data_IF_266908232813
#
_entry.id   IF_266908232813
#
_cell.length_a   1.000
_cell.length_b   1.000
_cell.length_c   1.000
_cell.angle_alpha   90.00
_cell.angle_beta   90.00
_cell.angle_gamma   90.00
#
_symmetry.space_group_name_H-M   'P 1'
#
loop_
_entity.id
_entity.type
_entity.pdbx_description
1 polymer ?
#
# COMPACT_ATOMS: atom_id res chain seq x y z
N UNK A 1 -38.35 -16.97 5.83
CA UNK A 1 -37.47 -15.69 5.86
C UNK A 1 -36.76 -15.47 4.78
N UNK A 2 -36.49 -14.48 4.00
CA UNK A 2 -35.88 -14.67 2.36
C UNK A 2 -34.65 -14.25 2.92
N UNK A 3 -33.45 -14.56 1.58
CA UNK A 3 -31.95 -14.16 2.24
C UNK A 3 -32.10 -13.42 0.99
N UNK A 4 -31.49 -12.62 1.09
CA UNK A 4 -30.66 -11.57 0.62
C UNK A 4 -29.24 -11.90 0.21
N UNK A 5 -29.51 -12.17 -1.04
CA UNK A 5 -28.30 -12.16 -1.79
C UNK A 5 -27.36 -11.10 -2.57
N UNK A 6 -26.11 -10.97 -2.26
CA UNK A 6 -25.54 -9.71 -2.54
C UNK A 6 -25.38 -9.69 -4.58
N UNK A 7 -25.98 -8.53 -5.42
CA UNK A 7 -26.04 -8.86 -6.28
C UNK A 7 -24.80 -8.42 -6.92
N UNK A 8 -24.53 -8.97 -8.46
CA UNK A 8 -23.50 -8.17 -9.27
C UNK A 8 -23.54 -6.84 -9.79
N UNK A 9 -24.34 -6.76 -10.65
CA UNK A 9 -24.97 -5.45 -10.97
C UNK A 9 -26.41 -5.05 -9.81
N UNK A 10 -26.69 -4.04 -9.48
CA UNK A 10 -27.51 -3.00 -9.00
C UNK A 10 -29.03 -3.50 -9.26
N UNK A 11 -29.06 -3.69 -10.91
CA UNK A 11 -29.95 -3.81 -11.43
C UNK A 11 -30.96 -5.39 -11.61
N UNK A 12 -30.35 -6.27 -10.88
CA UNK A 12 -30.32 -7.51 -10.97
C UNK A 12 -31.24 -7.98 -9.36
N UNK A 13 -31.17 -7.09 -9.06
CA UNK A 13 -32.20 -7.19 -7.30
C UNK A 13 -33.99 -6.83 -7.83
N UNK A 14 -33.93 -6.25 -9.45
CA UNK A 14 -35.50 -6.10 -9.94
C UNK A 14 -35.71 -7.25 -10.77
N UNK A 15 -35.20 -8.47 -10.84
CA UNK A 15 -35.77 -9.45 -11.94
C UNK A 15 -35.67 -10.69 -10.68
N UNK A 16 -36.99 -11.64 -11.36
CA UNK A 16 -37.48 -12.72 -10.57
C UNK A 16 -35.55 -13.06 -10.24
N UNK A 17 -35.83 -13.23 -8.21
CA UNK A 17 -35.35 -13.91 -7.92
C UNK A 17 -35.33 -15.76 -7.74
N UNK A 18 -34.46 -16.27 -7.01
CA UNK A 18 -34.63 -17.53 -6.58
C UNK A 18 -35.48 -17.94 -5.32
N UNK A 19 -36.05 -18.90 -4.95
CA UNK A 19 -37.31 -19.61 -4.23
C UNK A 19 -36.37 -18.76 -3.03
N UNK A 20 -37.49 -17.88 -2.21
CA UNK A 20 -36.55 -17.48 -1.16
C UNK A 20 -35.65 -16.12 -0.89
N UNK A 21 -35.73 -15.88 -1.90
CA UNK A 21 -34.29 -14.63 -2.32
C UNK A 21 -35.47 -13.07 -2.38
N UNK A 22 -34.83 -12.01 -1.70
CA UNK A 22 -35.06 -10.67 -1.33
C UNK A 22 -34.89 -10.19 -2.78
N UNK A 23 -36.09 -9.66 -3.61
CA UNK A 23 -36.09 -8.95 -4.46
C UNK A 23 -36.75 -7.34 -4.23
N UNK A 24 -36.40 -6.49 -5.05
CA UNK A 24 -37.39 -5.18 -4.68
C UNK A 24 -38.19 -5.20 -5.34
N UNK A 25 -39.58 -4.79 -4.85
CA UNK A 25 -40.85 -4.50 -4.81
C UNK A 25 -41.10 -3.71 -5.49
N UNK A 26 -40.67 -2.14 -4.96
CA UNK A 26 -40.67 -0.96 -4.84
C UNK A 26 -39.71 0.21 -5.68
N UNK A 27 -39.63 0.27 -6.99
CA UNK A 27 -39.02 1.61 -7.50
C UNK A 27 -39.77 3.08 -7.77
N UNK A 28 -39.28 3.57 -6.45
CA UNK A 28 -39.99 5.07 -6.21
C UNK A 28 -39.29 5.68 -7.25
N UNK A 29 -40.24 6.33 -7.54
CA UNK A 29 -40.33 7.81 -8.77
C UNK A 29 -39.31 8.65 -8.16
N UNK A 30 -38.45 9.93 -8.40
CA UNK A 30 -37.66 10.73 -7.78
C UNK A 30 -38.57 11.45 -6.89
N UNK A 31 -39.73 11.47 -6.79
CA UNK A 31 -40.57 12.60 -6.97
C UNK A 31 -41.15 12.27 -5.40
N UNK A 32 -41.69 10.82 -5.27
CA UNK A 32 -41.71 10.45 -4.03
C UNK A 32 -40.69 10.02 -2.98
N UNK A 33 -39.72 10.02 -3.45
CA UNK A 33 -38.16 9.69 -2.65
C UNK A 33 -38.07 10.80 -1.16
N UNK A 34 -37.84 11.79 -1.50
CA UNK A 34 -37.80 12.94 0.32
C UNK A 34 -38.98 12.09 1.02
N UNK A 35 -40.55 11.61 0.33
CA UNK A 35 -41.42 11.42 2.00
C UNK A 35 -40.93 10.61 1.92
N UNK A 36 -40.60 9.26 1.27
CA UNK A 36 -40.38 7.71 1.79
C UNK A 36 -38.97 7.78 2.76
N UNK A 37 -38.08 8.56 2.70
CA UNK A 37 -36.45 8.68 3.56
C UNK A 37 -37.13 9.74 4.71
N UNK A 38 -38.15 10.60 4.62
CA UNK A 38 -38.65 10.97 6.32
C UNK A 38 -39.20 9.78 7.00
N UNK A 39 -40.05 8.50 6.39
CA UNK A 39 -40.72 7.73 6.91
C UNK A 39 -39.40 6.77 7.24
N UNK A 40 -38.39 7.11 6.09
CA UNK A 40 -37.16 5.94 6.85
C UNK A 40 -36.84 6.60 7.87
N UNK A 41 -36.37 7.54 7.71
CA UNK A 41 -36.07 8.29 9.25
C UNK A 41 -36.97 8.28 10.46
N UNK A 42 -37.73 8.00 10.26
CA UNK A 42 -38.64 8.34 11.53
C UNK A 42 -38.46 6.58 11.85
N UNK A 43 -38.56 5.56 11.23
CA UNK A 43 -38.69 4.45 11.24
C UNK A 43 -36.96 3.99 12.45
N UNK A 44 -36.13 4.42 11.44
CA UNK A 44 -34.75 4.28 12.10
C UNK A 44 -34.92 4.64 13.48
N UNK A 45 -35.56 5.97 14.16
CA UNK A 45 -35.57 6.33 15.30
C UNK A 45 -36.61 5.63 16.52
N UNK A 46 -37.53 4.71 15.68
CA UNK A 46 -38.17 4.15 16.44
C UNK A 46 -37.90 3.04 16.71
N UNK A 47 -37.44 1.63 15.74
CA UNK A 47 -37.04 0.70 15.41
C UNK A 47 -35.91 -0.08 15.41
N UNK A 48 -35.11 1.08 15.44
CA UNK A 48 -33.67 0.97 15.11
C UNK A 48 -33.32 0.30 13.93
N UNK A 49 -31.54 0.02 13.58
CA UNK A 49 -30.81 -0.42 12.34
C UNK A 49 -31.94 -1.28 11.37
N UNK A 50 -32.15 -2.01 12.10
CA UNK A 50 -33.26 -3.10 11.75
C UNK A 50 -34.15 -2.64 10.51
N UNK A 51 -34.69 -1.36 10.33
CA UNK A 51 -35.18 -0.89 9.87
C UNK A 51 -35.48 -0.91 8.17
N UNK A 52 -33.68 -1.12 7.76
CA UNK A 52 -33.42 -1.27 6.65
C UNK A 52 -34.11 -2.30 5.49
N UNK A 53 -34.43 -3.18 6.44
CA UNK A 53 -35.27 -4.66 5.94
C UNK A 53 -36.49 -4.13 4.98
N UNK A 54 -37.15 -3.22 6.28
CA UNK A 54 -38.44 -2.41 5.67
C UNK A 54 -38.27 -1.37 4.14
N UNK A 55 -37.04 -0.50 4.77
CA UNK A 55 -36.87 0.51 3.80
C UNK A 55 -35.69 0.39 2.77
N UNK A 56 -34.99 -0.80 1.99
CA UNK A 56 -34.03 -0.91 1.02
C UNK A 56 -34.62 -0.42 0.11
N UNK A 57 -35.71 -0.71 -0.33
CA UNK A 57 -36.34 -0.05 -1.61
C UNK A 57 -36.20 1.16 -1.98
N UNK A 58 -36.31 2.16 -0.87
CA UNK A 58 -36.27 3.39 -0.82
C UNK A 58 -34.49 3.88 -1.00
N UNK A 59 -33.80 3.53 -0.58
CA UNK A 59 -32.48 3.87 -0.57
C UNK A 59 -32.16 3.12 -2.13
N UNK A 60 -32.31 2.17 -2.52
CA UNK A 60 -32.20 1.45 -3.90
C UNK A 60 -32.78 2.60 -4.99
N UNK A 61 -33.97 2.89 -4.68
CA UNK A 61 -34.17 3.54 -6.09
C UNK A 61 -33.46 5.21 -5.80
N UNK A 62 -33.10 5.27 -5.11
CA UNK A 62 -31.77 6.29 -5.18
C UNK A 62 -30.82 6.35 -6.02
N UNK A 63 -30.18 4.85 -5.64
CA UNK A 63 -29.24 4.18 -6.39
C UNK A 63 -29.81 4.07 -8.15
N UNK A 64 -30.83 3.58 -8.21
CA UNK A 64 -31.52 3.49 -9.81
C UNK A 64 -31.94 4.84 -10.30
N UNK A 65 -32.16 5.68 -9.69
CA UNK A 65 -32.44 6.79 -10.20
C UNK A 65 -31.49 8.21 -10.19
N UNK A 66 -29.82 7.74 -9.33
CA UNK A 66 -29.14 8.78 -9.23
C UNK A 66 -28.90 10.07 -9.86
N UNK A 67 -28.64 9.81 -10.86
CA UNK A 67 -28.45 11.12 -12.11
C UNK A 67 -29.58 11.91 -11.96
N UNK A 68 -31.06 11.53 -11.54
CA UNK A 68 -32.10 12.61 -11.95
C UNK A 68 -32.80 12.87 -10.67
N UNK A 69 -32.30 12.94 -9.42
CA UNK A 69 -32.35 13.02 -7.76
C UNK A 69 -31.53 13.63 -7.34
N UNK A 70 -31.82 14.96 -7.17
CA UNK A 70 -31.71 15.81 -6.06
C UNK A 70 -30.52 15.98 -5.03
N UNK A 71 -29.50 16.81 -5.04
CA UNK A 71 -28.44 16.66 -3.83
C UNK A 71 -28.78 16.21 -2.44
N UNK A 72 -29.95 17.22 -1.80
CA UNK A 72 -30.42 16.84 -0.93
C UNK A 72 -30.67 15.58 -0.23
N UNK A 73 -31.36 14.97 -1.26
CA UNK A 73 -31.75 13.72 -1.50
C UNK A 73 -31.04 12.82 -0.92
N UNK A 74 -30.00 12.91 -1.65
CA UNK A 74 -28.69 12.16 -1.77
C UNK A 74 -27.76 11.92 -0.47
N UNK A 75 -27.91 13.74 -0.10
CA UNK A 75 -26.99 14.10 1.62
C UNK A 75 -27.80 12.99 2.41
N UNK A 76 -29.60 13.37 2.24
CA UNK A 76 -30.28 12.67 3.50
C UNK A 76 -29.69 10.77 3.17
N UNK A 77 -30.41 10.07 2.25
CA UNK A 77 -30.36 9.01 1.71
C UNK A 77 -28.33 8.44 2.16
N UNK A 78 -27.15 9.28 2.52
CA UNK A 78 -26.02 8.80 2.85
C UNK A 78 -26.05 8.81 4.26
N UNK A 79 -26.49 10.12 4.91
CA UNK A 79 -26.74 10.60 6.19
C UNK A 79 -27.17 9.03 7.23
N UNK A 80 -28.48 8.74 6.58
CA UNK A 80 -29.36 7.58 7.18
C UNK A 80 -28.72 6.25 7.02
N UNK A 81 -28.23 6.00 5.79
CA UNK A 81 -27.35 4.89 5.53
C UNK A 81 -25.78 4.55 6.54
N UNK A 82 -25.30 5.38 6.72
CA UNK A 82 -24.45 6.27 7.69
C UNK A 82 -24.52 5.44 9.03
N UNK A 83 -25.91 6.35 9.56
CA UNK A 83 -26.43 5.71 10.84
C UNK A 83 -27.17 4.76 11.04
N UNK A 84 -28.13 3.93 9.99
CA UNK A 84 -27.68 2.84 10.12
C UNK A 84 -26.45 1.46 10.28
N UNK A 85 -25.76 1.75 9.65
CA UNK A 85 -24.74 1.28 9.75
C UNK A 85 -23.22 1.34 11.23
N UNK A 86 -23.93 2.67 11.51
CA UNK A 86 -23.31 2.96 13.18
C UNK A 86 -23.94 1.91 14.08
N UNK A 87 -25.56 2.23 13.63
CA UNK A 87 -26.51 1.35 14.42
C UNK A 87 -26.18 0.11 14.69
N UNK A 88 -26.52 -0.37 13.77
CA UNK A 88 -25.36 -2.00 13.32
C UNK A 88 -24.51 -2.39 14.24
N UNK A 89 -23.50 -1.31 14.18
CA UNK A 89 -22.16 -1.29 14.94
C UNK A 89 -22.39 -1.89 16.31
N UNK A 90 -23.35 -0.66 16.66
CA UNK A 90 -23.81 -0.67 18.80
C UNK A 90 -24.24 -1.69 19.04
N UNK A 91 -25.01 -2.16 17.89
CA UNK A 91 -26.48 -3.18 18.47
C UNK A 91 -25.76 -4.73 18.76
N UNK A 92 -24.77 -5.43 17.45
CA UNK A 92 -24.47 -6.35 16.94
C UNK A 92 -23.38 -6.97 18.16
N UNK A 93 -22.68 -5.94 18.72
CA UNK A 93 -22.09 -6.95 20.04
C UNK A 93 -22.72 -7.69 21.03
N UNK A 94 -23.71 -7.31 21.17
CA UNK A 94 -24.62 -7.97 22.41
C UNK A 94 -24.80 -9.27 22.17
N UNK A 95 -25.64 -9.40 20.24
CA UNK A 95 -25.87 -10.64 20.04
C UNK A 95 -24.78 -11.16 19.78
N UNK A 96 -23.96 -10.95 19.08
CA UNK A 96 -22.60 -11.93 18.98
C UNK A 96 -22.20 -12.51 20.13
N UNK A 97 -22.18 -11.83 21.34
CA UNK A 97 -22.06 -12.27 22.42
C UNK A 97 -23.02 -13.19 23.38
N UNK A 98 -24.00 -13.70 22.71
CA UNK A 98 -25.61 -14.22 23.17
C UNK A 98 -25.26 -15.92 22.95
N UNK A 99 -25.26 -16.51 23.75
CA UNK A 99 -25.25 -18.42 23.42
C UNK A 99 -26.76 -18.70 22.77
N UNK A 100 -27.54 -17.79 23.19
CA UNK A 100 -29.57 -18.40 22.59
C UNK A 100 -29.59 -17.78 21.37
N UNK A 101 -28.62 -16.73 20.56
CA UNK A 101 -29.54 -16.53 19.40
C UNK A 101 -30.60 -17.24 18.34
N UNK A 102 -31.68 -16.83 18.29
CA UNK A 102 -31.94 -17.86 16.89
C UNK A 102 -31.82 -17.72 15.89
N UNK A 103 -32.31 -18.79 15.01
CA UNK A 103 -31.18 -19.02 13.46
C UNK A 103 -32.41 -17.80 12.56
N UNK A 104 -33.78 -17.73 13.26
CA UNK A 104 -33.84 -16.32 12.34
C UNK A 104 -33.72 -15.01 12.91
N UNK A 105 -33.18 -14.76 14.10
CA UNK A 105 -32.91 -13.32 14.68
C UNK A 105 -31.44 -13.39 13.85
N UNK A 106 -30.51 -14.30 13.50
CA UNK A 106 -29.16 -14.04 13.14
C UNK A 106 -29.57 -13.80 11.66
N UNK A 107 -30.40 -14.49 11.59
CA UNK A 107 -30.31 -14.27 9.30
C UNK A 107 -30.80 -13.21 9.19
N UNK A 108 -31.69 -12.49 10.05
CA UNK A 108 -32.56 -10.98 9.96
C UNK A 108 -31.59 -10.15 9.79
N UNK A 109 -29.98 -10.30 11.43
CA UNK A 109 -29.49 -9.52 11.25
C UNK A 109 -28.46 -9.78 10.09
N UNK A 110 -28.09 -10.63 9.55
CA UNK A 110 -27.14 -11.02 8.11
C UNK A 110 -27.67 -10.26 7.13
N UNK A 111 -28.88 -10.28 7.02
CA UNK A 111 -29.54 -9.91 5.62
C UNK A 111 -29.83 -7.71 5.77
N UNK A 112 -29.68 -7.48 6.86
CA UNK A 112 -29.50 -6.28 7.69
C UNK A 112 -27.86 -5.66 7.29
N UNK A 113 -26.91 -6.29 7.94
CA UNK A 113 -25.72 -5.87 7.28
C UNK A 113 -25.67 -6.06 5.71
N UNK A 114 -26.34 -7.03 4.85
CA UNK A 114 -25.19 -7.22 4.13
C UNK A 114 -26.43 -5.77 2.62
N UNK A 115 -27.59 -5.35 3.60
CA UNK A 115 -28.36 -4.92 3.08
C UNK A 115 -27.42 -3.47 2.96
N UNK A 116 -27.32 -3.22 4.33
CA UNK A 116 -26.95 -1.40 4.91
C UNK A 116 -25.47 -1.51 3.58
N UNK A 117 -24.60 -2.92 4.03
CA UNK A 117 -23.31 -2.45 3.46
C UNK A 117 -23.23 -2.08 1.94
N UNK A 118 -23.90 -2.66 0.89
CA UNK A 118 -23.94 -2.85 0.31
C UNK A 118 -24.87 -1.60 -0.08
N UNK A 119 -25.48 -1.09 -0.14
CA UNK A 119 -26.22 0.30 -0.27
C UNK A 119 -25.18 2.04 0.06
N UNK A 120 -24.42 1.31 1.17
CA UNK A 120 -23.87 1.91 1.50
C UNK A 120 -22.35 2.30 0.81
N UNK A 121 -22.11 0.85 0.40
CA UNK A 121 -20.60 0.96 -0.94
C UNK A 121 -21.15 1.37 -2.11
N UNK A 122 -22.43 0.72 -2.76
CA UNK A 122 -22.49 1.66 -4.02
C UNK A 122 -22.86 2.80 -4.17
N UNK A 123 -23.62 3.76 -3.06
CA UNK A 123 -23.67 5.30 -2.84
C UNK A 123 -22.81 5.99 -2.89
N UNK A 124 -21.45 5.32 -2.22
CA UNK A 124 -20.58 5.83 -2.07
C UNK A 124 -19.38 6.34 -3.52
N UNK A 125 -19.97 4.81 -4.15
CA UNK A 125 -19.13 4.45 -5.11
C UNK A 125 -19.89 5.66 -6.52
N UNK A 126 -20.95 5.75 -6.62
CA UNK A 126 -21.85 6.58 -7.16
C UNK A 126 -21.08 8.43 -7.32
N UNK A 127 -21.17 7.96 -5.96
CA UNK A 127 -20.86 9.80 -5.17
C UNK A 127 -19.01 10.13 -5.44
N UNK A 128 -18.31 9.21 -5.79
CA UNK A 128 -17.20 9.22 -5.81
C UNK A 128 -16.63 9.32 -7.18
N UNK A 129 -17.66 8.42 -8.20
CA UNK A 129 -17.86 8.82 -9.74
C UNK A 129 -18.33 10.18 -10.23
N UNK A 130 -19.21 10.95 -9.40
CA UNK A 130 -19.98 11.97 -9.47
C UNK A 130 -18.86 13.32 -9.42
N UNK A 131 -18.21 13.29 -8.15
CA UNK A 131 -17.65 14.21 -7.80
C UNK A 131 -16.21 14.07 -8.61
N UNK A 132 -15.47 13.12 -8.73
CA UNK A 132 -14.81 12.98 -10.51
C UNK A 132 -15.10 13.78 -11.35
N UNK A 133 -16.09 13.31 -11.89
CA UNK A 133 -16.55 13.96 -13.33
C UNK A 133 -16.72 15.26 -13.19
N UNK A 134 -17.08 16.14 -11.84
CA UNK A 134 -17.51 17.37 -11.97
C UNK A 134 -16.12 18.03 -11.77
N UNK A 135 -14.84 17.39 -10.70
CA UNK A 135 -13.38 17.91 -11.22
C UNK A 135 -12.92 18.27 -12.14
N UNK A 136 -13.30 17.33 -13.71
CA UNK A 136 -12.69 17.99 -14.70
C UNK A 136 -13.61 18.86 -15.82
N UNK A 137 -14.84 18.65 -15.57
CA UNK A 137 -15.40 19.71 -15.78
C UNK A 137 -15.80 20.90 -15.62
N UNK A 138 -15.01 20.82 -14.33
CA UNK A 138 -14.93 22.72 -13.59
C UNK A 138 -13.92 23.22 -13.84
N UNK A 139 -12.21 22.25 -13.89
CA UNK A 139 -11.25 22.37 -13.99
C UNK A 139 -10.83 23.48 -15.06
N UNK A 140 -9.72 24.71 -15.06
CA UNK A 140 -9.88 25.58 -15.85
C UNK A 140 -9.45 25.21 -16.93
N UNK A 141 -9.74 25.67 -18.17
CA UNK A 141 -9.33 25.63 -19.47
C UNK A 141 -7.94 26.79 -19.40
N UNK A 142 -7.20 26.34 -19.77
CA UNK A 142 -5.77 27.57 -19.96
C UNK A 142 -6.40 28.67 -20.53
N UNK A 143 -6.19 30.18 -19.66
CA UNK A 143 -7.13 31.39 -19.97
C UNK A 143 -8.18 32.02 -19.10
N UNK A 144 -8.50 31.09 -18.71
CA UNK A 144 -9.89 31.82 -17.97
C UNK A 144 -9.71 31.92 -16.49
N UNK A 145 -9.88 33.21 -15.95
CA UNK A 145 -10.42 34.14 -14.65
C UNK A 145 -10.82 33.07 -13.93
N UNK A 146 -10.44 32.31 -12.34
CA UNK A 146 -11.13 31.77 -11.82
C UNK A 146 -12.24 31.99 -11.17
N UNK A 147 -13.34 31.48 -12.13
CA UNK A 147 -15.10 31.89 -11.47
C UNK A 147 -14.99 30.83 -10.35
N UNK A 148 -15.03 31.59 -8.97
CA UNK A 148 -15.54 30.88 -7.72
C UNK A 148 -17.35 30.68 -8.08
N UNK A 149 -17.63 29.34 -8.83
CA UNK A 149 -18.78 28.70 -8.61
C UNK A 149 -18.88 27.72 -7.83
N UNK A 150 -18.38 27.68 -6.34
CA UNK A 150 -18.64 26.58 -5.28
C UNK A 150 -20.14 27.28 -5.36
N UNK A 151 -20.81 26.53 -6.30
CA UNK A 151 -22.28 27.14 -6.09
C UNK A 151 -23.21 26.21 -4.44
N UNK A 152 -23.71 26.61 -3.89
CA UNK A 152 -24.62 26.13 -2.66
C UNK A 152 -25.62 24.77 -3.20
N UNK A 153 -25.52 24.20 -4.05
CA UNK A 153 -26.34 23.35 -4.61
C UNK A 153 -25.25 21.93 -4.39
N UNK A 154 -23.92 22.47 -4.36
CA UNK A 154 -22.58 20.93 -4.71
C UNK A 154 -22.20 20.16 -3.54
N UNK A 155 -22.71 19.08 -3.52
CA UNK A 155 -22.72 17.73 -2.14
C UNK A 155 -20.98 17.90 -2.30
N UNK A 156 -20.80 18.32 -0.90
CA UNK A 156 -18.85 18.33 -0.28
C UNK A 156 -18.75 16.76 0.10
N UNK A 157 -19.07 15.46 -1.04
CA UNK A 157 -18.48 14.68 -0.85
C UNK A 157 -16.84 14.31 0.05
N UNK A 158 -15.84 15.28 -0.42
CA UNK A 158 -14.99 15.51 0.09
C UNK A 158 -14.87 15.16 1.81
N UNK A 159 -15.98 16.10 2.80
CA UNK A 159 -15.62 15.64 3.85
C UNK A 159 -16.88 14.67 4.62
N UNK A 160 -17.29 13.90 3.67
CA UNK A 160 -18.76 12.90 3.82
C UNK A 160 -17.61 11.30 3.84
N UNK A 161 -16.55 11.72 2.88
CA UNK A 161 -15.62 10.17 2.68
C UNK A 161 -15.69 9.36 3.85
N UNK A 162 -14.86 10.48 4.88
CA UNK A 162 -14.27 10.21 6.26
C UNK A 162 -15.70 9.50 6.49
N UNK A 163 -16.83 9.92 7.34
CA UNK A 163 -17.90 9.16 8.15
C UNK A 163 -18.02 8.16 7.62
N UNK A 164 -17.96 7.73 6.49
CA UNK A 164 -18.49 6.48 5.64
C UNK A 164 -17.81 5.68 5.88
N UNK A 165 -16.14 5.67 5.97
CA UNK A 165 -14.84 4.86 5.64
C UNK A 165 -14.78 4.77 7.25
N UNK A 166 -15.56 5.45 8.29
CA UNK A 166 -15.53 5.00 9.48
C UNK A 166 -16.75 4.01 10.31
N UNK A 167 -17.71 4.46 9.58
CA UNK A 167 -18.92 3.93 10.09
C UNK A 167 -18.81 1.93 9.45
N UNK A 168 -17.85 1.85 8.28
CA UNK A 168 -17.97 0.81 7.60
C UNK A 168 -16.73 -0.30 8.75
N UNK A 169 -15.65 0.63 8.98
CA UNK A 169 -14.66 0.18 9.47
C UNK A 169 -15.05 -0.23 11.09
N UNK A 170 -15.60 0.48 11.74
CA UNK A 170 -16.49 0.30 12.74
C UNK A 170 -17.33 -0.93 13.10
N UNK A 171 -17.93 -1.37 11.70
CA UNK A 171 -18.57 -2.15 11.35
C UNK A 171 -17.65 -3.81 12.03
N UNK A 172 -16.86 -3.53 10.62
CA UNK A 172 -16.22 -4.93 9.81
C UNK A 172 -15.17 -5.14 11.22
N UNK A 173 -14.96 -4.16 11.40
CA UNK A 173 -13.82 -4.87 13.10
C UNK A 173 -14.77 -5.79 13.68
N UNK A 174 -15.99 -5.85 13.95
CA UNK A 174 -16.56 -6.81 14.53
C UNK A 174 -16.71 -7.74 14.34
N UNK A 175 -16.63 -9.38 14.94
CA UNK A 175 -16.55 -10.44 14.34
C UNK A 175 -17.99 -10.62 13.79
N UNK A 176 -18.49 -10.08 12.77
CA UNK A 176 -19.87 -10.20 12.13
C UNK A 176 -19.96 -11.79 11.39
N UNK A 177 -18.32 -12.16 10.92
CA UNK A 177 -18.60 -13.41 10.26
C UNK A 177 -19.06 -14.32 10.43
N UNK A 178 -19.52 -14.29 12.05
CA UNK A 178 -19.71 -15.27 12.85
C UNK A 178 -21.60 -15.30 12.59
N UNK A 179 -21.73 -14.60 11.84
CA UNK A 179 -23.78 -14.54 11.29
C UNK A 179 -23.75 -15.48 10.06
N UNK A 180 -22.87 -15.34 9.36
CA UNK A 180 -22.27 -16.25 8.45
C UNK A 180 -22.43 -17.55 9.04
N UNK A 181 -23.14 -18.73 8.19
CA UNK A 181 -22.90 -20.15 8.21
C UNK A 181 -21.47 -20.46 7.93
N UNK A 182 -21.10 -21.10 9.45
CA UNK A 182 -19.51 -21.69 9.72
C UNK A 182 -18.35 -20.37 9.40
N UNK A 183 -18.88 -19.07 9.95
CA UNK A 183 -18.42 -17.97 9.60
C UNK A 183 -17.62 -17.61 8.23
N UNK A 184 -18.28 -18.42 6.66
CA UNK A 184 -18.03 -18.16 5.68
C UNK A 184 -18.26 -17.12 4.66
N UNK A 185 -17.96 -16.28 5.09
CA UNK A 185 -18.11 -15.17 3.91
C UNK A 185 -18.15 -15.10 2.80
N UNK A 186 -19.50 -14.61 2.07
CA UNK A 186 -19.73 -14.74 0.79
C UNK A 186 -18.83 -14.02 -0.06
N UNK A 187 -18.06 -14.44 -1.26
CA UNK A 187 -16.94 -13.52 -2.25
C UNK A 187 -17.51 -12.18 -2.66
N UNK A 188 -19.31 -11.80 -2.98
CA UNK A 188 -19.99 -10.84 -2.91
C UNK A 188 -19.74 -9.61 -2.29
N UNK A 189 -19.83 -10.37 -0.80
CA UNK A 189 -19.95 -9.31 0.30
C UNK A 189 -18.08 -8.54 0.34
N UNK A 190 -17.60 -9.47 0.60
CA UNK A 190 -15.81 -8.89 0.29
C UNK A 190 -15.58 -8.27 -1.12
N UNK A 191 -16.16 -8.22 -2.70
CA UNK A 191 -15.80 -7.58 -3.35
C UNK A 191 -16.73 -6.50 -3.01
N UNK A 192 -18.08 -6.40 -2.74
CA UNK A 192 -18.66 -5.52 -2.47
C UNK A 192 -17.90 -4.12 -1.65
N UNK A 193 -17.18 -4.51 -0.49
CA UNK A 193 -16.63 -3.47 0.40
C UNK A 193 -14.97 -2.87 -0.56
N UNK A 194 -14.47 -4.04 -0.80
CA UNK A 194 -13.41 -3.71 -1.47
C UNK A 194 -13.29 -2.93 -2.88
N UNK A 195 -14.39 -2.97 -4.03
CA UNK A 195 -14.50 -2.24 -4.90
C UNK A 195 -14.82 -1.09 -4.57
N UNK A 196 -15.60 -0.64 -3.41
CA UNK A 196 -15.75 0.50 -2.86
C UNK A 196 -14.54 1.36 -2.75
N UNK A 197 -13.71 0.53 -1.78
CA UNK A 197 -12.19 1.49 -1.13
C UNK A 197 -11.50 1.54 -2.47
N UNK A 198 -10.91 0.58 -3.23
CA UNK A 198 -10.33 0.66 -4.62
C UNK A 198 -11.16 1.90 -5.65
N UNK A 199 -12.15 2.01 -5.38
CA UNK A 199 -13.19 2.98 -6.62
C UNK A 199 -12.33 4.42 -5.86
N UNK A 200 -12.34 4.40 -4.55
CA UNK A 200 -12.32 5.63 -3.59
C UNK A 200 -10.89 6.15 -3.76
N UNK A 201 -9.67 5.01 -3.44
CA UNK A 201 -8.17 5.40 -4.05
C UNK A 201 -7.80 5.51 -5.66
N UNK A 202 -8.76 5.34 -6.67
CA UNK A 202 -8.55 5.69 -7.88
C UNK A 202 -8.24 7.33 -8.03
N UNK A 203 -9.15 7.79 -7.10
CA UNK A 203 -9.10 9.73 -6.83
C UNK A 203 -7.96 10.00 -7.36
N UNK A 204 -7.66 10.89 -8.54
CA UNK A 204 -6.24 11.72 -8.58
C UNK A 204 -6.08 12.89 -7.73
N UNK A 205 -6.85 13.15 -6.82
CA UNK A 205 -6.83 13.69 -5.23
C UNK A 205 -5.81 12.91 -4.23
N UNK A 206 -5.90 11.65 -4.50
CA UNK A 206 -5.81 10.58 -3.14
C UNK A 206 -4.32 10.94 -2.59
N UNK A 207 -3.23 10.86 -3.56
CA UNK A 207 -2.03 11.27 -2.98
C UNK A 207 -1.51 12.32 -2.51
N UNK A 208 -2.52 13.57 -2.37
CA UNK A 208 -2.49 14.73 -1.97
C UNK A 208 -2.47 14.83 -0.28
N UNK A 209 -1.87 15.82 0.51
CA UNK A 209 -1.81 16.10 2.33
C UNK A 209 -3.39 16.19 2.40
N UNK A 210 -4.07 17.16 1.74
CA UNK A 210 -5.51 17.25 2.43
C UNK A 210 -5.95 15.61 2.15
N UNK A 211 -5.67 14.63 1.40
CA UNK A 211 -6.95 13.47 1.67
C UNK A 211 -6.12 12.26 2.38
N UNK A 212 -5.02 12.97 3.03
CA UNK A 212 -4.50 11.86 4.27
C UNK A 212 -5.29 11.06 5.24
N UNK A 213 -6.27 11.79 5.75
CA UNK A 213 -7.33 11.49 6.52
C UNK A 213 -8.23 10.14 5.72
N UNK A 214 -8.71 10.25 4.52
CA UNK A 214 -9.49 9.60 3.98
C UNK A 214 -8.22 8.37 3.69
N UNK A 215 -7.18 8.27 2.64
CA UNK A 215 -6.43 7.35 2.24
C UNK A 215 -6.38 6.95 3.44
N UNK A 216 -5.64 7.13 4.55
CA UNK A 216 -5.43 6.13 5.63
C UNK A 216 -6.78 5.30 6.24
N UNK A 217 -7.93 5.79 6.45
CA UNK A 217 -9.08 5.12 6.72
C UNK A 217 -9.25 4.24 5.22
N UNK A 218 -9.14 4.47 4.02
CA UNK A 218 -9.20 2.98 3.40
C UNK A 218 -7.96 1.86 3.50
N UNK A 219 -6.66 2.72 3.82
CA UNK A 219 -5.72 1.70 3.95
C UNK A 219 -6.05 0.41 5.35
N UNK A 220 -6.83 1.25 6.48
CA UNK A 220 -6.95 0.42 7.54
C UNK A 220 -8.49 -0.59 7.15
N UNK A 221 -9.09 -0.08 6.77
CA UNK A 221 -10.36 -0.63 5.88
C UNK A 221 -9.97 -2.12 5.18
N UNK A 222 -9.30 -1.80 3.66
CA UNK A 222 -8.75 -2.63 3.55
C UNK A 222 -8.39 -3.58 4.21
N UNK A 223 -6.99 -3.34 5.50
CA UNK A 223 -6.44 -4.40 6.29
C UNK A 223 -7.26 -5.13 7.07
N UNK A 224 -8.09 -4.63 7.70
CA UNK A 224 -9.20 -5.74 7.81
C UNK A 224 -9.80 -6.27 6.97
N UNK A 225 -10.45 -6.11 5.93
CA UNK A 225 -10.46 -6.76 4.55
C UNK A 225 -9.41 -8.25 4.28
N UNK A 226 -8.13 -7.72 4.48
CA UNK A 226 -7.45 -8.83 4.49
C UNK A 226 -6.87 -10.01 5.26
N UNK A 227 -7.02 -9.27 6.94
CA UNK A 227 -6.77 -9.87 7.63
C UNK A 227 -8.01 -10.84 8.41
N UNK A 228 -8.90 -10.85 7.74
CA UNK A 228 -10.51 -11.02 8.67
C UNK A 228 -11.42 -11.70 7.54
N UNK A 229 -11.21 -11.31 6.48
CA UNK A 229 -12.06 -11.68 4.92
C UNK A 229 -11.48 -12.36 4.29
N UNK A 230 -10.78 -13.18 4.15
CA UNK A 230 -10.08 -14.05 3.60
C UNK A 230 -9.36 -12.65 1.85
N UNK A 231 -9.44 -11.39 1.68
CA UNK A 231 -9.04 -10.83 1.02
C UNK A 231 -7.50 -10.78 0.30
N UNK A 232 -6.61 -11.49 0.83
CA UNK A 232 -5.14 -11.65 0.80
C UNK A 232 -4.98 -11.27 -0.94
N UNK A 233 -5.36 -12.55 -1.80
CA UNK A 233 -5.34 -12.90 -2.83
C UNK A 233 -5.64 -11.46 -3.76
N UNK A 234 -6.70 -10.80 -3.23
CA UNK A 234 -7.84 -9.51 -4.11
C UNK A 234 -6.75 -8.87 -3.92
N UNK A 235 -6.13 -8.76 -3.00
CA UNK A 235 -5.60 -7.32 -2.43
C UNK A 235 -4.33 -7.40 -3.48
N UNK A 236 -3.34 -8.44 -3.12
CA UNK A 236 -2.18 -8.57 -4.08
C UNK A 236 -2.42 -8.20 -5.83
N UNK A 237 -2.96 -8.67 -6.23
CA UNK A 237 -3.86 -8.61 -7.63
C UNK A 237 -4.26 -7.21 -7.93
N UNK A 238 -5.27 -6.39 -7.03
CA UNK A 238 -5.83 -4.94 -6.83
C UNK A 238 -4.49 -4.19 -6.62
N UNK A 239 -3.66 -4.18 -5.95
CA UNK A 239 -2.04 -3.18 -5.67
C UNK A 239 -1.51 -3.35 -6.82
N UNK A 240 -1.63 -4.68 -7.49
CA UNK A 240 -0.66 -4.32 -9.20
C UNK A 240 -1.54 -3.79 -10.12
N UNK A 241 -2.97 -3.98 -10.35
CA UNK A 241 -3.44 -2.99 -11.26
C UNK A 241 -3.50 -1.67 -10.83
N UNK A 242 -3.62 -1.48 -10.00
CA UNK A 242 -3.60 0.46 -9.09
C UNK A 242 -2.41 0.45 -9.60
N UNK A 243 -0.97 0.06 -9.62
CA UNK A 243 0.43 0.35 -10.23
C UNK A 243 0.55 0.67 -11.50
N UNK A 244 -0.16 -0.44 -12.57
CA UNK A 244 -0.49 -0.74 -13.68
C UNK A 244 -0.80 0.49 -14.30
N UNK A 245 -2.09 1.22 -13.58
CA UNK A 245 -2.66 2.35 -14.27
C UNK A 245 -2.82 3.44 -13.70
N UNK A 246 -2.54 3.68 -12.66
CA UNK A 246 -1.75 5.08 -11.45
C UNK A 246 -0.43 5.06 -10.88
N UNK A 247 0.16 5.87 -11.72
CA UNK A 247 1.57 5.99 -11.29
C UNK A 247 1.69 6.62 -9.62
N UNK A 248 0.77 7.78 -9.62
CA UNK A 248 0.78 8.81 -8.25
C UNK A 248 0.38 7.66 -6.94
N UNK A 249 -0.37 6.20 -7.12
CA UNK A 249 -0.53 5.32 -6.42
C UNK A 249 0.34 4.83 -5.88
N UNK A 250 2.05 4.91 -6.08
CA UNK A 250 3.39 4.09 -5.97
C UNK A 250 3.27 3.80 -4.61
N UNK A 251 3.29 5.26 -3.84
CA UNK A 251 3.66 5.25 -2.43
C UNK A 251 2.25 5.12 -1.46
N UNK A 252 1.17 5.83 -1.92
CA UNK A 252 -0.12 4.84 -1.60
C UNK A 252 -0.16 3.45 -1.37
N UNK A 253 0.38 2.57 -2.18
CA UNK A 253 0.42 1.15 -2.16
C UNK A 253 1.41 0.94 -1.26
N UNK A 254 2.59 1.45 -1.45
CA UNK A 254 3.66 1.37 -0.66
C UNK A 254 3.83 1.43 0.85
N UNK A 255 2.59 2.93 1.11
CA UNK A 255 2.38 2.43 2.83
C UNK A 255 1.29 1.67 2.82
N UNK A 256 0.38 0.51 2.13
CA UNK A 256 -0.82 0.42 2.20
C UNK A 256 -0.52 -1.19 2.46
N UNK A 257 0.37 -1.44 2.22
CA UNK A 257 1.38 -2.87 2.20
C UNK A 257 1.97 -3.04 3.64
N UNK A 258 3.18 -1.89 4.08
CA UNK A 258 3.62 -1.68 4.74
C UNK A 258 2.46 -2.16 6.20
N UNK A 259 1.73 -0.84 6.24
CA UNK A 259 0.51 -1.11 7.40
C UNK A 259 -0.33 -2.41 7.42
N UNK A 260 -0.46 -3.34 6.11
CA UNK A 260 -1.29 -4.33 6.47
C UNK A 260 0.22 -5.43 7.05
N UNK A 261 1.31 -5.45 7.05
CA UNK A 261 2.51 -5.98 7.23
C UNK A 261 2.39 -5.96 8.93
N UNK A 262 2.73 -4.72 9.25
CA UNK A 262 2.35 -4.43 10.44
C UNK A 262 1.87 -4.58 11.30
N UNK A 263 0.71 -3.46 11.10
CA UNK A 263 -0.49 -3.36 12.04
C UNK A 263 -0.87 -4.21 12.27
N UNK A 264 -1.59 -4.78 10.83
CA UNK A 264 -2.61 -6.08 10.62
C UNK A 264 -1.78 -7.65 10.87
N UNK A 265 -0.33 -7.76 11.24
CA UNK A 265 0.34 -8.72 11.16
C UNK A 265 0.11 -9.80 9.94
N UNK A 266 -0.04 -8.91 8.62
CA UNK A 266 -0.26 -10.16 7.29
C UNK A 266 0.95 -10.15 6.45
N UNK A 267 1.95 -10.11 6.97
CA UNK A 267 3.54 -10.36 6.57
C UNK A 267 3.48 -11.08 4.74
N UNK A 268 2.81 -12.03 4.87
CA UNK A 268 2.91 -12.27 3.19
C UNK A 268 2.14 -11.64 2.31
N UNK A 269 1.50 -10.53 2.75
CA UNK A 269 1.14 -9.56 1.22
C UNK A 269 2.61 -9.15 0.71
N UNK A 270 3.43 -8.90 1.62
CA UNK A 270 4.43 -8.50 1.07
C UNK A 270 5.53 -9.27 0.05
N UNK A 271 5.42 -10.76 0.10
CA UNK A 271 5.62 -11.73 -0.36
C UNK A 271 5.21 -11.38 -1.72
N UNK A 272 3.67 -11.96 -1.69
CA UNK A 272 2.41 -11.94 -2.85
C UNK A 272 3.03 -10.65 -3.72
N UNK A 273 2.56 -9.36 -3.21
CA UNK A 273 2.53 -8.69 -4.39
C UNK A 273 4.33 -8.40 -4.74
N UNK A 274 5.26 -9.18 -4.35
CA UNK A 274 6.86 -9.14 -4.54
C UNK A 274 6.55 -9.95 -5.61
N UNK A 275 6.48 -10.93 -5.57
CA UNK A 275 5.64 -12.14 -6.41
C UNK A 275 4.99 -11.90 -7.97
N UNK A 276 4.38 -11.41 -7.59
CA UNK A 276 4.10 -11.17 -8.77
C UNK A 276 4.69 -9.43 -9.61
N UNK A 277 5.05 -8.91 -8.91
CA UNK A 277 6.35 -8.18 -9.75
C UNK A 277 6.90 -8.65 -10.44
N UNK A 278 7.87 -9.94 -9.52
CA UNK A 278 8.75 -10.74 -9.94
C UNK A 278 8.69 -11.41 -11.12
N UNK A 279 7.40 -11.89 -11.57
CA UNK A 279 6.60 -12.51 -12.72
C UNK A 279 7.24 -12.10 -14.21
N UNK A 280 6.44 -10.46 -13.65
CA UNK A 280 6.50 -9.81 -15.13
C UNK A 280 7.59 -10.19 -16.29
N UNK A 281 7.35 -10.31 -17.10
CA UNK A 281 8.54 -10.73 -18.41
C UNK A 281 9.35 -9.22 -18.61
N UNK A 282 10.38 -9.56 -19.24
CA UNK A 282 11.74 -9.07 -19.51
C UNK A 282 10.56 -7.81 -20.68
N UNK A 283 9.85 -8.40 -21.59
CA UNK A 283 9.57 -7.65 -22.73
C UNK A 283 8.06 -7.09 -22.20
N UNK A 284 7.70 -7.17 -20.86
CA UNK A 284 6.43 -6.27 -19.91
C UNK A 284 7.43 -4.91 -19.88
N UNK A 285 8.29 -4.90 -19.21
CA UNK A 285 9.45 -4.41 -18.29
C UNK A 285 9.86 -2.81 -19.23
N UNK A 286 10.44 -3.79 -20.39
CA UNK A 286 11.25 -2.89 -21.09
C UNK A 286 10.74 -1.39 -21.97
N UNK A 287 8.99 -1.61 -22.05
CA UNK A 287 8.62 -0.19 -22.12
C UNK A 287 8.80 0.52 -21.60
N UNK A 288 9.27 0.74 -20.67
CA UNK A 288 9.18 1.50 -19.28
C UNK A 288 8.15 2.65 -19.16
N UNK A 289 6.72 2.09 -19.52
CA UNK A 289 5.84 2.97 -19.43
C UNK A 289 5.53 3.50 -18.18
N UNK A 290 4.10 4.22 -17.65
CA UNK A 290 4.26 4.43 -16.52
C UNK A 290 4.02 3.92 -15.27
N UNK A 291 3.23 2.05 -15.08
CA UNK A 291 3.05 0.81 -14.71
C UNK A 291 4.20 0.27 -14.52
N UNK A 292 5.77 0.73 -15.13
CA UNK A 292 6.83 0.32 -14.78
C UNK A 292 7.88 1.07 -13.58
N UNK A 293 7.47 2.39 -14.21
CA UNK A 293 8.03 3.31 -12.66
C UNK A 293 7.53 3.34 -11.96
N UNK A 294 5.94 3.04 -12.03
CA UNK A 294 5.20 3.23 -10.40
C UNK A 294 5.84 1.65 -9.80
N UNK A 295 5.95 0.20 -10.68
CA UNK A 295 6.29 -0.44 -9.50
C UNK A 295 8.05 -0.66 -9.12
N UNK A 296 8.69 0.44 -10.24
CA UNK A 296 10.00 0.81 -9.58
C UNK A 296 9.85 1.16 -8.30
N UNK A 297 9.08 2.75 -8.23
CA UNK A 297 9.28 3.67 -6.97
C UNK A 297 8.09 2.49 -5.47
N UNK A 298 7.33 1.79 -6.06
CA UNK A 298 6.81 1.18 -5.04
C UNK A 298 7.49 0.31 -4.56
N UNK A 299 8.78 -0.84 -4.85
CA UNK A 299 9.42 -1.02 -4.86
C UNK A 299 10.71 -0.46 -3.92
N UNK A 300 10.96 0.53 -4.37
CA UNK A 300 12.25 1.42 -3.51
C UNK A 300 11.23 1.79 -2.03
N UNK A 301 10.04 2.37 -2.11
CA UNK A 301 9.56 2.81 -1.23
C UNK A 301 9.06 1.76 -0.26
N UNK A 302 8.64 0.47 -0.76
CA UNK A 302 8.20 -0.41 0.29
C UNK A 302 9.42 -0.98 1.27
N UNK A 303 10.61 -0.97 0.44
CA UNK A 303 11.89 -1.43 0.88
C UNK A 303 12.22 -0.52 2.23
N UNK A 304 11.87 0.83 1.83
CA UNK A 304 12.16 2.37 3.38
C UNK A 304 11.00 1.46 4.50
N UNK A 305 9.98 0.58 4.13
CA UNK A 305 9.19 0.65 5.34
C UNK A 305 9.51 -0.69 6.06
N UNK A 306 9.44 -1.81 5.16
CA UNK A 306 9.10 -3.16 5.40
C UNK A 306 10.63 -3.86 5.47
N UNK A 307 11.62 -3.82 5.18
CA UNK A 307 12.80 -4.14 4.79
C UNK A 307 12.97 -5.45 5.15
N UNK A 308 12.72 -5.93 6.56
CA UNK A 308 12.73 -7.22 7.42
C UNK A 308 11.60 -8.08 6.74
N UNK A 309 10.83 -7.72 6.18
CA UNK A 309 9.94 -8.81 5.44
C UNK A 309 10.05 -8.71 3.95
N UNK A 310 10.83 -7.85 3.31
CA UNK A 310 10.96 -8.26 1.88
C UNK A 310 12.23 -9.37 1.49
N UNK A 311 13.29 -9.20 2.80
CA UNK A 311 14.65 -9.71 2.48
C UNK A 311 14.29 -11.05 2.56
N UNK A 312 13.04 -11.75 3.11
CA UNK A 312 12.68 -12.99 2.91
C UNK A 312 11.80 -13.34 1.59
N UNK A 313 11.67 -12.46 0.88
CA UNK A 313 11.18 -12.75 -0.62
C UNK A 313 12.28 -12.34 -1.66
N UNK A 314 13.37 -11.70 -1.48
CA UNK A 314 14.12 -10.97 -2.08
C UNK A 314 14.71 -12.00 -3.41
N UNK A 315 14.73 -12.68 -3.48
CA UNK A 315 14.72 -13.95 -4.58
C UNK A 315 14.27 -13.60 -5.57
N UNK A 316 12.98 -13.31 -5.42
CA UNK A 316 11.51 -13.23 -7.06
C UNK A 316 12.01 -11.88 -7.62
N UNK A 317 13.08 -10.94 -7.23
CA UNK A 317 13.35 -9.95 -7.81
C UNK A 317 14.78 -9.67 -8.36
N UNK A 318 15.61 -10.63 -8.08
CA UNK A 318 17.09 -10.89 -8.42
C UNK A 318 17.05 -10.87 -9.47
N UNK A 319 15.78 -11.98 -10.55
CA UNK A 319 15.80 -11.45 -11.79
C UNK A 319 15.64 -10.48 -12.60
N UNK A 320 15.46 -9.23 -12.00
CA UNK A 320 15.08 -8.38 -12.63
C UNK A 320 16.26 -7.60 -13.22
N UNK A 321 17.79 -7.74 -12.32
CA UNK A 321 18.55 -7.07 -12.38
C UNK A 321 19.44 -7.18 -13.57
N UNK A 322 19.36 -8.24 -13.97
CA UNK A 322 20.07 -8.83 -15.19
C UNK A 322 18.64 -8.73 -16.77
N UNK A 323 18.05 -8.27 -15.70
CA UNK A 323 16.81 -7.40 -17.16
C UNK A 323 17.09 -6.36 -18.12
N UNK A 324 16.35 -5.81 -18.98
CA UNK A 324 16.16 -5.12 -19.89
C UNK A 324 15.93 -3.59 -19.54
N UNK A 325 15.10 -3.37 -18.56
CA UNK A 325 14.32 -2.35 -17.60
C UNK A 325 15.53 -1.84 -16.42
N UNK A 326 16.04 -0.33 -16.98
CA UNK A 326 16.88 0.40 -16.27
C UNK A 326 16.16 0.38 -14.54
N UNK A 327 15.11 0.87 -14.79
CA UNK A 327 14.24 1.74 -13.50
C UNK A 327 14.33 0.29 -13.16
N UNK A 328 13.42 -1.27 -13.14
CA UNK A 328 13.57 -2.02 -12.39
C UNK A 328 15.08 -2.27 -11.66
N UNK A 329 16.02 -2.47 -12.55
CA UNK A 329 17.26 -2.56 -12.17
C UNK A 329 17.99 -1.54 -10.61
N UNK A 330 17.25 -0.38 -11.19
CA UNK A 330 17.83 0.50 -9.95
C UNK A 330 16.62 0.25 -9.07
N UNK A 331 15.84 -0.13 -8.95
CA UNK A 331 14.98 -0.26 -7.61
C UNK A 331 14.94 -1.41 -6.85
N UNK A 332 16.00 -2.74 -7.63
CA UNK A 332 16.34 -3.67 -7.23
C UNK A 332 17.61 -3.25 -6.32
N UNK A 333 18.34 -2.48 -6.21
CA UNK A 333 19.21 -2.25 -6.57
C UNK A 333 19.06 -1.58 -4.75
N UNK A 334 18.42 -0.22 -5.32
CA UNK A 334 17.84 0.76 -3.81
C UNK A 334 17.13 -0.20 -2.77
N UNK A 335 16.53 -1.46 -3.13
CA UNK A 335 16.00 -2.70 -2.22
C UNK A 335 16.76 -3.16 -1.40
N UNK A 336 18.27 -3.59 -2.19
CA UNK A 336 19.62 -4.17 -1.55
C UNK A 336 20.36 -3.32 -0.85
N UNK A 337 20.02 -1.71 -1.30
CA UNK A 337 20.91 -0.82 0.14
C UNK A 337 19.63 -0.88 0.98
N UNK A 338 18.66 -0.84 1.00
CA UNK A 338 17.96 -0.58 2.11
C UNK A 338 18.17 -1.39 3.29
N UNK A 339 18.01 -2.83 2.58
CA UNK A 339 17.97 -4.39 3.26
C UNK A 339 19.64 -4.17 3.94
N UNK A 340 20.47 -3.87 3.54
CA UNK A 340 22.09 -3.81 3.73
C UNK A 340 21.97 -3.26 5.35
N UNK A 341 21.91 -1.79 4.93
CA UNK A 341 21.49 -0.84 6.15
C UNK A 341 20.83 -1.30 7.48
N UNK A 342 19.58 -1.76 6.86
CA UNK A 342 18.38 -1.78 8.30
C UNK A 342 18.60 -3.19 8.80
N UNK A 343 18.97 -4.10 7.98
CA UNK A 343 18.84 -5.76 8.48
C UNK A 343 20.06 -6.67 8.31
N UNK A 344 21.07 -6.08 7.70
CA UNK A 344 22.53 -6.88 7.65
C UNK A 344 23.17 -6.08 7.57
N UNK A 345 23.58 -5.09 8.14
CA UNK A 345 24.32 -4.21 9.27
C UNK A 345 24.70 -4.80 11.01
N UNK A 346 25.95 -4.30 11.42
CA UNK A 346 26.25 -4.73 12.66
C UNK A 346 27.24 -6.14 12.62
N UNK A 347 27.37 -6.30 14.13
CA UNK A 347 28.45 -7.45 14.32
C UNK A 347 27.95 -8.17 14.60
N UNK A 348 26.53 -8.42 15.14
CA UNK A 348 25.48 -9.37 15.47
C UNK A 348 25.30 -10.41 14.61
N UNK A 349 25.49 -10.51 13.16
CA UNK A 349 24.90 -10.85 12.38
C UNK A 349 25.46 -12.32 12.39
N UNK A 350 24.55 -13.78 12.06
CA UNK A 350 25.13 -14.85 12.31
C UNK A 350 25.62 -15.11 10.54
N UNK A 351 26.19 -16.50 10.17
CA UNK A 351 26.84 -16.88 9.37
C UNK A 351 26.14 -15.84 7.83
N UNK A 352 24.84 -16.96 7.97
CA UNK A 352 23.71 -16.69 7.07
C UNK A 352 23.91 -15.20 6.26
N UNK A 353 23.29 -14.32 7.25
CA UNK A 353 23.30 -13.06 7.35
C UNK A 353 24.76 -12.46 7.00
N UNK A 354 25.66 -12.63 7.17
CA UNK A 354 26.77 -12.11 6.51
C UNK A 354 27.19 -12.76 5.43
N UNK A 355 26.68 -14.36 5.02
CA UNK A 355 27.09 -14.30 3.65
C UNK A 355 25.71 -13.42 3.12
N UNK A 356 24.72 -13.35 2.96
CA UNK A 356 23.52 -12.64 2.44
C UNK A 356 24.37 -10.65 2.31
N UNK A 357 24.40 -11.02 3.30
CA UNK A 357 25.32 -9.22 2.92
C UNK A 357 26.34 -8.84 2.10
N UNK A 358 27.12 -9.85 2.84
CA UNK A 358 28.75 -10.15 1.31
C UNK A 358 27.98 -10.24 -0.05
N UNK A 359 26.80 -11.12 -0.21
CA UNK A 359 26.42 -11.64 -1.76
C UNK A 359 25.66 -9.83 -2.30
N UNK A 360 24.57 -9.18 -1.72
CA UNK A 360 23.98 -8.17 -1.80
C UNK A 360 25.62 -6.81 -2.36
N UNK A 361 26.64 -6.73 -1.59
CA UNK A 361 27.25 -5.73 -1.58
C UNK A 361 28.37 -6.13 -3.26
N UNK A 362 28.59 -7.59 -3.21
CA UNK A 362 29.24 -8.27 -4.48
C UNK A 362 28.09 -7.50 -5.91
N UNK A 363 26.79 -7.61 -5.33
CA UNK A 363 25.99 -7.72 -6.52
C UNK A 363 26.03 -6.13 -6.67
N UNK A 364 25.83 -5.49 -6.35
CA UNK A 364 26.23 -3.92 -6.20
C UNK A 364 27.08 -3.03 -6.84
N UNK A 365 28.46 -3.94 -6.44
CA UNK A 365 29.48 -3.70 -6.81
C UNK A 365 29.57 -4.07 -8.52
N UNK A 366 28.86 -4.72 -8.63
CA UNK A 366 28.89 -5.73 -10.26
C UNK A 366 28.20 -4.41 -11.18
N UNK A 367 26.97 -3.68 -10.32
CA UNK A 367 26.33 -2.87 -11.33
C UNK A 367 26.54 -1.29 -11.06
N UNK A 368 27.84 -1.10 -10.40
CA UNK A 368 28.70 -0.40 -10.76
C UNK A 368 29.65 0.14 -12.30
N UNK A 369 29.20 -0.83 -12.82
CA UNK A 369 29.75 -1.48 -14.31
C UNK A 369 28.20 -1.72 -15.27
N UNK A 370 27.24 -1.11 -14.75
CA UNK A 370 26.06 -1.28 -15.62
C UNK A 370 25.86 -0.23 -16.58
N UNK A 371 25.69 -1.36 -18.11
CA UNK A 371 25.73 -0.50 -19.20
C UNK A 371 24.61 1.59 -19.29
N UNK A 372 23.92 1.25 -18.03
CA UNK A 372 22.68 2.38 -18.55
C UNK A 372 23.60 3.31 -17.16
N UNK A 373 23.74 4.24 -17.50
CA UNK A 373 24.48 5.67 -16.52
C UNK A 373 23.61 5.63 -15.47
N UNK A 374 22.26 5.71 -15.69
CA UNK A 374 21.47 5.83 -14.41
C UNK A 374 21.50 4.72 -13.19
N UNK A 375 21.88 3.46 -13.47
CA UNK A 375 21.59 2.59 -12.73
C UNK A 375 23.39 2.69 -11.51
N UNK A 376 24.40 2.76 -12.49
CA UNK A 376 25.77 3.35 -12.29
C UNK A 376 25.46 4.26 -10.85
N UNK A 377 25.05 5.41 -11.76
CA UNK A 377 25.01 6.75 -10.27
C UNK A 377 23.94 6.51 -9.64
N UNK A 378 23.07 5.54 -9.57
CA UNK A 378 22.26 5.10 -8.14
C UNK A 378 23.28 4.26 -7.39
N UNK A 379 23.73 3.40 -7.51
CA UNK A 379 24.23 2.33 -6.80
C UNK A 379 25.33 3.08 -6.22
N UNK A 380 26.36 3.81 -6.61
CA UNK A 380 26.80 4.91 -6.27
C UNK A 380 25.92 6.22 -5.09
N UNK A 381 24.95 6.27 -5.02
CA UNK A 381 23.94 6.67 -3.84
C UNK A 381 23.66 5.63 -3.02
N UNK A 382 23.51 4.85 -3.44
CA UNK A 382 23.01 3.41 -2.42
C UNK A 382 24.69 3.27 -1.71
N UNK A 383 25.53 3.16 -1.79
CA UNK A 383 26.89 2.71 -1.31
C UNK A 383 26.74 4.28 -0.24
N UNK A 384 26.84 5.25 -1.11
CA UNK A 384 26.79 6.75 0.07
C UNK A 384 25.86 6.59 1.82
N UNK A 385 24.62 6.17 1.03
CA UNK A 385 23.82 5.18 2.49
C UNK A 385 24.36 4.53 2.95
N UNK A 386 25.01 3.66 2.70
CA UNK A 386 25.34 2.23 3.48
C UNK A 386 26.93 3.07 3.63
N UNK A 387 27.90 3.79 3.55
CA UNK A 387 29.02 4.67 4.40
C UNK A 387 28.50 5.38 5.26
N UNK A 388 27.62 6.06 4.91
CA UNK A 388 26.90 7.05 5.85
C UNK A 388 26.58 6.69 7.17
N UNK A 389 25.82 5.40 7.06
CA UNK A 389 24.95 4.60 8.14
C UNK A 389 25.95 3.72 8.94
N UNK A 390 27.66 3.66 8.27
CA UNK A 390 28.34 2.99 9.23
C UNK A 390 27.95 1.51 8.92
N UNK A 391 27.49 0.97 7.69
CA UNK A 391 26.98 -0.43 7.87
C UNK A 391 27.58 -1.24 6.25
N UNK A 392 28.98 -0.62 5.94
CA UNK A 392 29.70 -1.14 5.28
C UNK A 392 31.44 -1.61 5.73
N UNK A 393 31.56 -3.02 5.72
CA UNK A 393 32.25 -3.75 6.63
C UNK A 393 33.67 -3.58 6.22
N UNK A 394 34.33 -3.12 7.38
CA UNK A 394 35.74 -2.54 7.01
C UNK A 394 36.65 -3.86 5.77
N UNK A 395 36.62 -4.63 5.80
CA UNK A 395 37.14 -5.58 4.54
C UNK A 395 36.61 -4.92 3.41
N UNK A 396 35.77 -4.28 3.05
CA UNK A 396 35.38 -3.50 1.78
C UNK A 396 35.10 -2.38 1.45
N UNK A 397 35.64 -1.59 2.64
CA UNK A 397 36.44 -0.03 2.49
C UNK A 397 37.09 0.09 1.68
N UNK A 398 38.28 -0.35 1.26
CA UNK A 398 39.57 -0.49 -0.05
C UNK A 398 38.95 -0.64 -1.46
N UNK A 399 37.94 -1.56 -1.16
CA UNK A 399 37.64 -2.46 -2.38
C UNK A 399 36.52 -1.18 -3.33
N UNK A 400 35.65 -0.63 -2.67
CA UNK A 400 34.42 0.64 -3.18
C UNK A 400 35.13 1.25 -2.92
N UNK A 401 36.31 2.08 -2.35
CA UNK A 401 36.68 3.21 -2.76
C UNK A 401 37.55 3.32 -3.83
N UNK A 402 37.71 2.10 -4.18
CA UNK A 402 38.82 2.33 -5.64
C UNK A 402 37.88 2.04 -6.41
N UNK A 403 36.85 1.30 -6.53
CA UNK A 403 35.67 0.99 -7.85
C UNK A 403 34.93 2.74 -7.51
N UNK A 404 34.43 3.37 -6.22
CA UNK A 404 34.20 4.93 -6.22
C UNK A 404 35.28 6.02 -7.24
N UNK A 405 36.30 5.88 -6.85
CA UNK A 405 37.78 6.93 -7.59
C UNK A 405 37.60 6.49 -8.85
N UNK A 406 37.46 4.72 -9.76
CA UNK A 406 37.42 4.22 -10.97
C UNK A 406 36.26 5.13 -11.21
N UNK A 407 34.83 5.57 -11.44
CA UNK A 407 33.83 6.25 -11.85
C UNK A 407 34.21 7.89 -11.66
N UNK A 408 35.72 8.41 -11.27
CA UNK A 408 35.70 9.69 -11.35
C UNK A 408 35.65 10.01 -12.85
N UNK A 409 36.14 9.22 -13.81
CA UNK A 409 36.49 8.83 -15.36
C UNK A 409 35.34 8.65 -15.98
N UNK A 410 33.84 8.39 -15.17
CA UNK A 410 33.04 8.22 -16.00
C UNK A 410 32.54 9.18 -17.16
N UNK A 411 32.05 8.86 -18.46
CA UNK A 411 31.58 9.33 -19.12
C UNK A 411 30.22 10.50 -19.00
N UNK A 412 29.59 9.89 -18.03
CA UNK A 412 28.11 10.85 -17.24
C UNK A 412 28.90 11.56 -16.47
N UNK A 413 28.51 12.82 -16.60
CA UNK A 413 29.01 13.71 -15.34
C UNK A 413 28.04 13.22 -14.28
N UNK A 414 26.59 12.89 -14.24
CA UNK A 414 25.81 12.68 -12.82
C UNK A 414 26.73 11.36 -12.46
N UNK A 415 27.47 10.23 -12.42
CA UNK A 415 28.20 9.14 -12.30
C UNK A 415 28.95 9.81 -11.94
N UNK A 416 29.98 10.52 -12.30
CA UNK A 416 31.16 11.28 -11.70
C UNK A 416 30.64 12.27 -10.66
N UNK A 417 29.46 13.00 -10.37
CA UNK A 417 29.02 13.67 -9.21
C UNK A 417 28.94 12.90 -8.30
N UNK A 418 28.17 11.90 -8.40
CA UNK A 418 27.59 10.68 -7.07
C UNK A 418 29.36 9.67 -6.64
N UNK A 419 30.01 9.62 -7.80
CA UNK A 419 31.16 9.14 -6.87
C UNK A 419 32.12 10.34 -5.77
N UNK A 420 32.05 11.49 -6.31
CA UNK A 420 32.66 12.44 -5.53
C UNK A 420 31.96 12.58 -4.70
N UNK A 421 30.56 12.50 -4.11
CA UNK A 421 29.70 12.50 -2.93
C UNK A 421 29.87 11.16 -2.14
N UNK A 422 30.27 9.89 -2.89
CA UNK A 422 30.89 8.81 -2.03
C UNK A 422 31.74 9.16 -1.20
N UNK A 423 33.12 9.56 -2.08
CA UNK A 423 34.14 9.58 -1.93
C UNK A 423 34.51 10.87 -0.60
N UNK A 424 33.18 11.74 -0.51
CA UNK A 424 33.54 12.57 0.28
C UNK A 424 32.90 11.85 1.53
N UNK A 425 32.18 10.90 1.56
CA UNK A 425 31.23 10.00 2.77
C UNK A 425 32.51 9.22 3.24
N UNK A 426 33.28 8.99 2.21
CA UNK A 426 34.52 8.07 2.77
C UNK A 426 35.35 8.88 3.77
N UNK A 427 35.43 9.86 3.11
CA UNK A 427 36.52 10.85 4.00
C UNK A 427 35.77 11.26 5.17
N UNK A 428 34.43 11.68 5.22
CA UNK A 428 33.95 11.91 6.53
C UNK A 428 33.59 11.25 7.62
N UNK A 429 33.75 9.62 6.95
CA UNK A 429 33.05 8.56 7.96
C UNK A 429 34.79 7.16 7.99
N UNK A 430 35.58 7.99 7.85
CA UNK A 430 36.51 7.10 7.37
C UNK A 430 37.21 6.14 8.65
N UNK A 431 37.62 5.02 8.73
CA UNK A 431 37.50 4.32 10.50
C UNK A 431 39.00 3.91 10.61
N UNK A 432 40.03 4.58 9.58
CA UNK A 432 41.10 4.53 9.99
C UNK A 432 42.16 5.63 10.41
N UNK A 433 41.41 6.97 10.48
CA UNK A 433 42.81 7.77 11.19
C UNK A 433 41.98 9.05 11.45
N UNK A 434 41.79 9.91 11.95
CA UNK A 434 41.72 11.77 11.97
C UNK A 434 42.51 12.25 11.20
N UNK A 435 44.25 11.25 10.89
CA UNK A 435 44.73 12.58 10.09
C UNK A 435 45.13 11.04 9.14
N UNK A 436 44.94 11.86 8.04
CA UNK A 436 45.27 11.24 6.38
C UNK A 436 46.42 11.32 5.64
N UNK A 437 47.20 12.27 6.20
CA UNK A 437 48.19 13.04 5.61
C UNK A 437 49.34 11.71 5.49
N UNK A 438 50.06 11.65 4.52
CA UNK A 438 50.78 10.56 4.12
C UNK A 438 51.93 10.83 5.34
N UNK A 439 52.26 12.18 5.60
CA UNK A 439 53.39 12.32 6.19
C UNK A 439 53.07 11.95 7.82
N UNK A 440 51.96 11.95 8.07
CA UNK A 440 51.30 11.74 9.35
C UNK A 440 51.39 10.43 10.18
N UNK A 441 51.33 10.03 8.50
CA UNK A 441 51.06 8.12 8.79
C UNK A 441 52.13 7.51 8.48
N UNK A 442 53.46 8.10 7.96
CA UNK A 442 54.88 7.46 7.56
C UNK A 442 55.46 6.42 9.05
N UNK A 443 55.60 7.56 9.96
CA UNK A 443 56.33 7.29 11.54
C UNK A 443 55.76 5.99 11.95
N UNK A 444 53.88 6.41 11.96
CA UNK A 444 53.35 4.96 12.47
C UNK A 444 53.44 3.43 11.70
N UNK A 445 53.73 3.98 9.93
CA UNK A 445 53.35 2.69 9.37
C UNK A 445 55.07 1.92 9.70
N UNK A 446 56.25 2.91 9.35
CA UNK A 446 57.72 2.65 10.38
C UNK A 446 57.49 1.52 11.31
N UNK A 447 56.89 1.86 12.48
CA UNK A 447 56.69 1.67 13.80
C UNK A 447 56.47 0.34 13.40
N UNK A 448 55.14 -0.01 13.78
CA UNK A 448 54.41 -0.98 12.87
C UNK A 448 55.03 -2.05 12.39
N UNK A 449 55.84 -1.66 11.32
CA UNK A 449 56.37 -2.61 10.50
C UNK A 449 57.25 -3.24 10.93
N UNK A 450 58.76 -2.19 11.54
CA UNK A 450 59.55 -2.68 12.47
C UNK A 450 59.34 -4.09 13.57
N UNK A 451 57.98 -3.68 14.20
CA UNK A 451 57.70 -4.36 15.43
C UNK A 451 57.16 -5.39 14.62
N UNK A 452 56.13 -5.47 13.77
CA UNK A 452 55.49 -6.58 13.01
C UNK A 452 57.37 -7.99 12.47
N UNK A 453 58.04 -7.04 11.79
CA UNK A 453 59.13 -7.77 11.30
C UNK A 453 60.06 -8.32 12.42
N UNK A 454 60.13 -7.45 13.97
CA UNK A 454 60.51 -8.22 14.93
C UNK A 454 59.56 -9.65 15.64
N UNK A 455 58.29 -9.66 15.71
CA UNK A 455 57.42 -10.42 15.92
C UNK A 455 57.60 -11.96 15.16
N UNK A 456 57.75 -12.07 13.57
CA UNK A 456 58.03 -12.53 12.72
C UNK A 456 59.23 -13.40 12.97
N UNK A 457 60.54 -12.01 13.35
CA UNK A 457 61.86 -12.96 13.48
C UNK A 457 61.90 -13.84 14.83
N UNK A 458 60.73 -13.72 15.50
CA UNK A 458 60.85 -14.11 16.92
C UNK A 458 60.07 -15.22 16.43
N UNK A 459 59.34 -15.69 16.07
CA UNK A 459 58.38 -17.01 15.82
C UNK A 459 59.17 -18.07 14.80
N UNK A 460 59.88 -16.92 13.77
CA UNK A 460 60.95 -18.25 13.08
C UNK A 460 62.18 -18.92 14.15
N UNK A 461 62.54 -17.97 14.80
CA UNK A 461 63.28 -18.86 16.47
C UNK A 461 62.75 -19.49 17.43
N UNK A 462 61.53 -19.43 17.73
CA UNK A 462 60.26 -20.48 18.02
C UNK A 462 60.34 -21.60 17.29
N UNK A 463 60.17 -21.77 16.04
CA UNK A 463 60.07 -22.78 15.32
C UNK A 463 61.24 -23.17 14.79
N UNK A 464 62.41 -23.02 14.92
CA UNK A 464 63.61 -23.27 14.78
C UNK A 464 64.32 -24.24 16.12
N UNK A 465 63.60 -24.19 17.28
CA UNK A 465 64.07 -25.06 18.25
C UNK A 465 63.09 -26.34 18.54
N UNK A 466 63.34 -27.38 18.99
CA UNK A 466 62.78 -28.51 19.01
C UNK A 466 62.22 -28.40 20.26
#
# INVERSE_FOLDING_TARGET
>A
MWDFILPVCVSDLVKTGGINQYVVQDVLSPKQLATHLHSFRAALRSQGPLCILEHFDTAYSVLKHFQAVDVGVKEDTLELLVQVVNGLSVSLPSLLLSTSTSAVDRKQQLNAVKMAVFLLCKLSEHLESDSYRQSIVTAPSKGGKKARAAGEDQMQWDSERAPVLQALTQLLQLDIRTLWSLSLVEEEFVSCVTCCCYKLLENPGISLVKSKPSRDAIIHLLGVMVKKYNHLLGASVKVIQLLQHFEQLSSVCAQAVAVWSTEYNVKAIVGEVMREIGQKSSEELSREGSGVKAFSCFLSELSTLVPDTMILNISVLLTHLEGESYSMRVAVCEVLGEVLVRVLSGDGLNESGRADRDRFLDTLQEHLHDTNSHVRARVLQVYTRVVNSQALPLCRYSEVMGLAVGRLLDKSINVCRNAIQLLAAFIAHNPYSCKLSSADLRKPLEKETAKLKELRDRGERRLQWP
#
